data_IF_805827631212
#
_entry.id   IF_805827631212
#
_cell.length_a   1.000
_cell.length_b   1.000
_cell.length_c   1.000
_cell.angle_alpha   90.00
_cell.angle_beta   90.00
_cell.angle_gamma   90.00
#
_symmetry.space_group_name_H-M   'P 1'
#
loop_
_entity.id
_entity.type
_entity.pdbx_description
1 polymer ?
#
# COMPACT_ATOMS: atom_id res chain seq x y z
N UNK A 1 9.78 -12.63 -20.11
CA UNK A 1 8.81 -11.48 -20.96
C UNK A 1 8.42 -10.18 -19.62
N UNK A 2 8.94 -10.90 -19.10
CA UNK A 2 8.59 -9.10 -17.77
C UNK A 2 9.40 -7.95 -18.39
N UNK A 3 10.83 -8.42 -18.40
CA UNK A 3 11.79 -7.43 -18.66
C UNK A 3 11.67 -6.76 -20.45
N UNK A 4 11.09 -7.67 -21.07
CA UNK A 4 10.83 -7.33 -22.36
C UNK A 4 9.75 -6.25 -22.59
N UNK A 5 8.65 -6.42 -21.46
CA UNK A 5 7.50 -5.17 -21.33
C UNK A 5 8.13 -4.09 -20.94
N UNK A 6 8.76 -3.98 -19.72
CA UNK A 6 9.00 -3.12 -19.34
C UNK A 6 9.91 -1.69 -19.55
N UNK A 7 11.06 -2.59 -20.68
CA UNK A 7 11.52 -2.02 -21.79
C UNK A 7 10.59 -1.26 -22.77
N UNK A 8 9.98 -2.19 -23.13
CA UNK A 8 8.83 -1.08 -23.81
C UNK A 8 8.41 -0.13 -23.99
N UNK A 9 7.68 -0.51 -22.51
CA UNK A 9 6.70 0.84 -21.94
C UNK A 9 7.67 2.06 -21.60
N UNK A 10 9.07 1.71 -21.32
CA UNK A 10 9.66 3.36 -21.03
C UNK A 10 10.10 3.95 -22.76
N UNK A 11 10.62 2.94 -23.60
CA UNK A 11 10.75 3.48 -25.24
C UNK A 11 9.78 4.09 -25.50
N UNK A 12 8.24 3.57 -25.01
CA UNK A 12 7.38 4.39 -25.80
C UNK A 12 6.81 5.60 -24.99
N UNK A 13 7.27 5.45 -23.52
CA UNK A 13 6.85 6.81 -22.51
C UNK A 13 7.90 8.08 -22.82
N UNK A 14 9.05 7.52 -23.64
CA UNK A 14 9.94 8.45 -23.75
C UNK A 14 9.85 8.82 -25.13
N UNK A 15 9.86 8.26 -26.14
CA UNK A 15 9.39 8.34 -27.77
C UNK A 15 8.62 8.72 -28.05
N UNK A 16 7.63 8.14 -27.75
CA UNK A 16 5.89 8.11 -28.41
C UNK A 16 5.28 8.09 -27.30
N UNK A 17 5.10 9.61 -26.64
CA UNK A 17 4.57 9.47 -25.02
C UNK A 17 2.71 9.76 -25.37
N UNK A 18 2.12 9.84 -26.79
CA UNK A 18 1.15 9.39 -27.28
C UNK A 18 0.75 8.06 -27.70
N UNK A 19 1.26 7.50 -27.71
CA UNK A 19 0.91 6.16 -27.85
C UNK A 19 -0.13 5.24 -27.42
N UNK A 20 -1.44 4.71 -28.02
CA UNK A 20 -2.52 4.45 -27.44
C UNK A 20 -2.29 3.01 -26.45
N UNK A 21 -1.06 2.36 -26.69
CA UNK A 21 -1.21 1.23 -25.83
C UNK A 21 -0.59 1.95 -24.10
N UNK A 22 0.18 3.00 -24.42
CA UNK A 22 0.45 3.47 -23.00
C UNK A 22 -0.53 4.08 -22.90
N UNK A 23 -1.33 4.98 -22.86
CA UNK A 23 -2.69 5.14 -22.37
C UNK A 23 -3.26 3.70 -22.21
N UNK A 24 -3.87 2.56 -22.92
CA UNK A 24 -4.29 1.72 -22.65
C UNK A 24 -3.89 1.12 -21.22
N UNK A 25 -2.42 0.89 -21.18
CA UNK A 25 -2.02 0.67 -20.01
C UNK A 25 -2.22 1.24 -18.64
N UNK A 26 -1.90 2.32 -18.88
CA UNK A 26 -2.71 3.12 -17.98
C UNK A 26 -3.66 3.43 -17.25
N UNK A 27 -4.81 3.09 -18.37
CA UNK A 27 -6.67 2.94 -17.57
C UNK A 27 -6.39 1.56 -17.16
N UNK A 28 -5.90 0.72 -17.69
CA UNK A 28 -6.17 -0.93 -17.11
C UNK A 28 -5.08 -1.14 -15.74
N UNK A 29 -4.45 -0.18 -15.36
CA UNK A 29 -4.01 -0.04 -14.16
C UNK A 29 -4.34 0.74 -12.78
N UNK A 30 -5.56 2.09 -13.48
CA UNK A 30 -6.20 2.37 -12.54
C UNK A 30 -7.54 1.78 -12.71
N UNK A 31 -8.34 1.48 -14.04
CA UNK A 31 -9.81 0.58 -13.29
C UNK A 31 -9.37 -1.33 -12.82
N UNK A 32 -8.03 -1.58 -12.89
CA UNK A 32 -8.16 -3.13 -12.65
C UNK A 32 -7.36 -3.30 -11.29
N UNK A 33 -6.36 -2.63 -11.16
CA UNK A 33 -5.16 -2.80 -9.68
C UNK A 33 -5.84 -1.68 -8.65
N UNK A 34 -5.99 -0.49 -9.01
CA UNK A 34 -6.56 0.67 -8.23
C UNK A 34 -7.84 0.88 -7.91
N UNK A 35 -9.00 0.01 -8.47
CA UNK A 35 -10.29 -0.07 -8.42
C UNK A 35 -10.94 1.58 -8.12
N UNK A 36 -10.62 2.48 -9.21
CA UNK A 36 -10.92 3.55 -9.18
C UNK A 36 -12.13 4.37 -8.67
N UNK A 37 -13.37 3.51 -9.31
CA UNK A 37 -14.58 3.88 -9.03
C UNK A 37 -14.43 3.82 -7.39
N UNK A 38 -14.12 2.77 -7.13
CA UNK A 38 -14.14 2.06 -5.67
C UNK A 38 -13.55 3.00 -4.39
N UNK A 39 -12.33 3.80 -5.13
CA UNK A 39 -11.42 5.08 -4.54
C UNK A 39 -12.69 6.07 -4.71
N UNK A 40 -13.04 6.58 -5.24
CA UNK A 40 -13.86 7.85 -5.72
C UNK A 40 -14.88 7.65 -4.86
N UNK A 41 -15.52 6.56 -4.32
CA UNK A 41 -17.04 6.44 -3.56
C UNK A 41 -16.42 6.60 -2.10
N UNK A 42 -15.68 6.19 -1.73
CA UNK A 42 -14.47 6.58 -0.47
C UNK A 42 -14.20 7.54 -0.33
N UNK A 43 -13.82 8.07 -1.43
CA UNK A 43 -13.41 9.68 -1.12
C UNK A 43 -14.61 10.77 -0.72
N UNK A 44 -15.49 10.54 -1.75
CA UNK A 44 -16.93 11.05 -1.39
C UNK A 44 -17.61 10.82 -0.22
N UNK A 45 -17.38 9.66 0.60
CA UNK A 45 -18.09 9.38 1.72
C UNK A 45 -17.32 9.94 3.33
N UNK A 46 -15.75 10.10 2.47
CA UNK A 46 -15.23 10.65 3.36
C UNK A 46 -15.22 12.21 3.78
N UNK A 47 -15.35 12.58 2.61
CA UNK A 47 -16.18 13.67 2.48
C UNK A 47 -17.12 14.36 3.51
N UNK A 48 -18.28 13.51 2.97
CA UNK A 48 -19.11 14.19 3.80
C UNK A 48 -19.66 13.51 5.47
N UNK A 49 -18.07 12.56 5.74
CA UNK A 49 -17.95 12.20 7.21
C UNK A 49 -17.33 13.47 8.24
N UNK A 50 -17.76 12.89 9.70
CA UNK A 50 -16.45 14.12 10.14
C UNK A 50 -15.60 12.59 10.50
N UNK A 51 -14.48 13.74 10.53
CA UNK A 51 -13.29 13.49 10.56
C UNK A 51 -12.56 13.57 11.68
N UNK A 52 -12.63 12.40 12.62
CA UNK A 52 -11.60 12.31 13.71
C UNK A 52 -10.78 11.50 13.73
N UNK A 53 -9.88 12.78 14.19
CA UNK A 53 -8.12 12.47 13.91
C UNK A 53 -7.82 12.29 15.70
N UNK A 54 -7.33 11.42 15.98
CA UNK A 54 -6.79 10.59 17.43
C UNK A 54 -5.16 10.13 17.13
N UNK A 55 -4.29 10.22 18.41
CA UNK A 55 -3.48 10.25 18.33
C UNK A 55 -2.93 8.87 19.49
N UNK A 56 -3.32 7.52 19.26
CA UNK A 56 -2.93 6.88 20.18
C UNK A 56 -1.98 6.56 20.49
N UNK A 57 -1.32 6.52 22.02
CA UNK A 57 -0.42 6.49 22.80
C UNK A 57 0.23 5.00 23.04
N UNK A 58 -0.71 3.91 22.33
CA UNK A 58 -0.20 2.61 22.97
C UNK A 58 -0.33 2.11 21.38
N UNK A 59 0.22 0.63 20.83
CA UNK A 59 0.04 0.30 19.38
C UNK A 59 -1.60 -0.40 19.80
N UNK A 60 -2.18 -0.15 18.74
CA UNK A 60 -3.73 -0.59 18.47
C UNK A 60 -3.39 -2.27 17.90
N UNK A 61 -4.87 -2.80 17.83
CA UNK A 61 -4.43 -4.08 17.64
C UNK A 61 -4.27 -4.15 15.78
N UNK A 62 -5.02 -3.31 15.25
CA UNK A 62 -4.61 -2.76 14.25
C UNK A 62 -3.82 -2.22 13.20
N UNK A 63 -3.12 -1.46 14.48
CA UNK A 63 -1.62 -0.91 13.67
C UNK A 63 -0.69 -2.24 13.63
N UNK A 64 -0.69 -3.38 14.57
CA UNK A 64 -0.27 -4.17 14.71
C UNK A 64 0.74 -4.67 13.91
N UNK A 65 -0.42 -5.14 13.20
CA UNK A 65 0.82 -6.46 11.62
C UNK A 65 1.37 -4.94 10.63
N UNK A 66 0.83 -4.07 10.06
CA UNK A 66 1.54 -3.19 10.10
C UNK A 66 2.99 -2.80 10.64
N UNK A 67 3.05 -2.28 11.98
CA UNK A 67 4.23 -2.38 12.60
C UNK A 67 5.13 -3.73 12.49
N UNK A 68 4.89 -4.98 12.69
CA UNK A 68 5.62 -5.97 11.93
C UNK A 68 6.45 -5.98 11.12
N UNK A 69 5.26 -6.27 10.02
CA UNK A 69 5.71 -5.66 8.30
C UNK A 69 6.74 -4.71 8.21
N UNK A 70 6.38 -3.41 8.53
CA UNK A 70 7.67 -2.44 8.74
C UNK A 70 9.19 -2.93 9.68
N UNK A 71 8.97 -3.66 10.40
CA UNK A 71 10.12 -4.38 10.98
C UNK A 71 10.89 -5.72 10.41
N UNK A 72 10.27 -5.72 9.79
CA UNK A 72 10.89 -6.84 8.62
C UNK A 72 11.61 -6.75 7.65
N UNK A 73 11.34 -5.58 7.01
CA UNK A 73 12.11 -4.47 5.93
C UNK A 73 13.49 -4.39 6.41
N UNK A 74 13.74 -4.02 7.61
CA UNK A 74 15.12 -3.99 8.14
C UNK A 74 15.30 -4.88 9.53
N UNK A 75 14.93 -6.19 9.64
CA UNK A 75 15.64 -7.40 10.36
C UNK A 75 15.79 -8.40 9.98
N UNK A 76 16.24 -9.19 10.54
CA UNK A 76 16.64 -10.87 10.08
C UNK A 76 15.25 -11.23 10.80
N UNK A 77 14.81 -12.47 10.43
CA UNK A 77 13.88 -13.46 10.71
C UNK A 77 13.55 -13.62 11.78
N UNK A 78 14.83 -14.05 12.75
CA UNK A 78 15.19 -14.57 14.08
C UNK A 78 14.54 -13.67 15.24
N UNK A 79 15.50 -12.28 14.86
CA UNK A 79 15.48 -11.38 15.35
C UNK A 79 14.32 -10.72 15.74
N UNK A 80 13.01 -10.74 14.56
CA UNK A 80 11.81 -10.18 14.12
C UNK A 80 10.77 -10.75 15.24
N UNK A 81 10.95 -12.58 14.92
CA UNK A 81 9.80 -13.46 15.86
C UNK A 81 10.17 -13.00 17.64
N UNK A 82 11.32 -12.80 17.93
CA UNK A 82 11.47 -12.17 19.28
C UNK A 82 11.10 -11.13 19.95
N UNK A 83 11.02 -9.90 18.83
CA UNK A 83 10.64 -8.50 19.07
C UNK A 83 9.21 -8.54 19.12
N UNK A 84 8.19 -9.57 18.27
CA UNK A 84 7.18 -9.64 17.68
C UNK A 84 6.73 -10.35 18.93
N UNK A 85 6.80 -11.57 19.81
CA UNK A 85 6.83 -11.88 20.69
C UNK A 85 6.71 -11.10 21.86
N UNK A 86 7.63 -10.01 22.62
CA UNK A 86 7.35 -8.97 23.03
C UNK A 86 6.71 -7.94 23.23
N UNK A 87 5.85 -7.59 22.02
CA UNK A 87 5.03 -6.64 21.55
C UNK A 87 3.79 -7.05 21.78
N UNK A 88 3.74 -8.61 21.47
CA UNK A 88 2.55 -9.06 21.47
C UNK A 88 1.81 -9.65 23.30
N UNK A 89 3.16 -9.38 24.03
CA UNK A 89 2.76 -9.55 25.66
C UNK A 89 2.37 -7.93 25.90
N UNK A 90 2.51 -6.79 25.32
CA UNK A 90 2.32 -5.76 25.49
C UNK A 90 0.90 -5.41 25.17
N UNK A 91 0.62 -5.78 23.85
CA UNK A 91 -0.78 -5.48 23.77
C UNK A 91 -1.81 -6.42 23.93
N UNK A 92 -1.65 -8.09 24.76
CA UNK A 92 -2.44 -8.87 26.02
C UNK A 92 -2.82 -8.05 27.41
N UNK A 93 -1.90 -6.88 27.92
CA UNK A 93 -1.66 -6.21 28.75
C UNK A 93 -2.25 -4.59 28.35
N UNK A 94 -3.70 -4.79 27.49
CA UNK A 94 -4.50 -4.10 27.11
C UNK A 94 -5.86 -4.44 27.61
#
# INVERSE_FOLDING_TARGET
>A
LQSSASLLFNVFAEYDSNNLLLRQSYNEVMEQQMEEQRLRDMLERIQQSKIVITVPSRLTPFCFPLKVDSLRENMSSEKLEDRVRKMKLQLEKL
#
